data_IF_746926319165
#
_entry.id   IF_746926319165
#
_cell.length_a   1.000
_cell.length_b   1.000
_cell.length_c   1.000
_cell.angle_alpha   90.00
_cell.angle_beta   90.00
_cell.angle_gamma   90.00
#
_symmetry.space_group_name_H-M   'P 1'
#
loop_
_entity.id
_entity.type
_entity.pdbx_description
1 polymer ?
#
# COMPACT_ATOMS: atom_id res chain seq x y z
N UNK A 1 6.05 -19.90 3.39
CA UNK A 1 5.86 -18.64 2.51
C UNK A 1 4.73 -18.36 2.71
N UNK A 2 3.80 -18.51 3.77
CA UNK A 2 2.98 -18.20 4.24
C UNK A 2 3.39 -16.60 5.09
N UNK A 3 4.07 -16.43 5.42
CA UNK A 3 4.76 -14.93 6.18
C UNK A 3 5.15 -13.99 5.30
N UNK A 4 5.58 -14.81 4.12
CA UNK A 4 5.94 -13.67 2.99
C UNK A 4 4.60 -12.80 2.07
N UNK A 5 3.87 -13.15 2.32
CA UNK A 5 2.24 -12.92 1.79
C UNK A 5 1.45 -12.11 2.54
N UNK A 6 1.92 -11.98 3.96
CA UNK A 6 0.51 -10.60 4.67
C UNK A 6 1.18 -9.27 3.40
N UNK A 7 0.37 -8.71 2.16
CA UNK A 7 0.63 -7.63 1.81
C UNK A 7 -0.61 -6.51 1.79
N UNK A 8 -0.53 -5.92 2.15
CA UNK A 8 -1.73 -4.35 2.29
C UNK A 8 -3.01 -4.97 2.72
N UNK A 9 -3.34 -4.39 3.74
CA UNK A 9 -4.75 -4.63 4.45
C UNK A 9 -5.26 -3.29 3.83
N UNK A 10 -6.42 -2.79 3.55
CA UNK A 10 -7.02 -1.66 3.78
C UNK A 10 -7.40 -1.56 5.07
N UNK A 11 -6.61 -1.05 5.64
CA UNK A 11 -7.23 -0.38 6.81
C UNK A 11 -6.80 1.56 6.45
N UNK A 12 -7.41 1.49 5.33
CA UNK A 12 -6.85 2.75 4.69
C UNK A 12 -8.33 3.41 4.41
N UNK A 13 -8.41 4.79 5.30
CA UNK A 13 -9.07 5.31 5.56
C UNK A 13 -10.26 4.98 6.52
N UNK A 14 -10.45 6.00 7.78
CA UNK A 14 -11.24 5.81 8.69
C UNK A 14 -12.44 6.20 7.95
N UNK A 15 -13.77 5.29 7.38
CA UNK A 15 -15.24 6.17 6.88
C UNK A 15 -15.88 6.84 7.59
N UNK A 16 -15.71 6.80 8.99
CA UNK A 16 -16.42 7.70 9.72
C UNK A 16 -15.84 9.07 9.64
N UNK A 17 -14.40 9.06 9.60
CA UNK A 17 -14.02 10.67 9.34
C UNK A 17 -14.14 11.27 8.08
N UNK A 18 -13.49 10.48 7.18
CA UNK A 18 -14.45 10.77 5.78
C UNK A 18 -15.64 11.16 5.52
N UNK A 19 -16.68 10.41 6.18
CA UNK A 19 -17.88 10.78 5.61
C UNK A 19 -18.56 12.07 7.10
N UNK A 20 -17.16 12.12 8.32
CA UNK A 20 -17.65 13.29 9.02
C UNK A 20 -17.45 14.78 8.16
N UNK A 21 -16.45 14.90 7.26
CA UNK A 21 -15.98 16.08 6.70
C UNK A 21 -16.76 16.06 5.14
N UNK A 22 -17.81 15.08 4.76
CA UNK A 22 -18.56 15.26 3.77
C UNK A 22 -17.38 15.06 2.91
N UNK A 23 -17.19 13.71 2.40
CA UNK A 23 -16.11 13.31 1.50
C UNK A 23 -16.78 12.52 0.23
N UNK A 24 -16.07 12.29 -0.87
CA UNK A 24 -16.99 11.54 -1.71
C UNK A 24 -17.05 10.46 -0.79
N UNK A 25 -18.16 9.25 -1.17
CA UNK A 25 -18.21 8.12 -0.72
C UNK A 25 -17.01 6.99 -0.81
N UNK A 26 -16.72 6.28 0.04
CA UNK A 26 -15.38 5.55 -0.33
C UNK A 26 -15.66 4.56 -0.73
N UNK A 27 -14.65 3.49 -1.88
CA UNK A 27 -15.01 2.26 -2.08
C UNK A 27 -15.19 1.14 -1.63
N UNK A 28 -15.21 1.45 -0.17
CA UNK A 28 -15.80 0.19 1.14
C UNK A 28 -17.72 0.87 0.85
N UNK A 29 -17.81 1.74 0.83
CA UNK A 29 -19.08 2.54 0.98
C UNK A 29 -19.83 1.91 -0.30
N UNK A 30 -19.38 1.67 -1.30
CA UNK A 30 -19.29 1.61 -2.84
C UNK A 30 -19.95 0.42 -2.69
N UNK A 31 -19.04 -0.71 -2.36
CA UNK A 31 -18.88 -2.13 -2.57
C UNK A 31 -19.79 -2.71 -1.40
N UNK A 32 -20.03 -1.73 -0.70
CA UNK A 32 -21.54 -2.28 0.53
C UNK A 32 -22.81 -2.12 0.11
N UNK A 33 -22.95 -1.00 -0.67
CA UNK A 33 -24.06 -0.42 -1.36
C UNK A 33 -24.35 -1.24 -2.45
N UNK A 34 -23.53 -1.54 -3.49
CA UNK A 34 -23.16 -2.56 -4.63
C UNK A 34 -23.94 -3.79 -4.34
N UNK A 35 -23.00 -4.52 -3.51
CA UNK A 35 -23.45 -5.76 -3.15
C UNK A 35 -24.07 -6.41 -2.08
N UNK A 36 -24.28 -5.36 -1.45
CA UNK A 36 -25.65 -5.53 -0.06
C UNK A 36 -24.76 -5.76 0.88
N UNK A 37 -23.73 -5.91 1.49
CA UNK A 37 -22.52 -6.44 2.06
C UNK A 37 -22.28 -5.84 3.38
N UNK A 38 -22.38 -6.26 5.00
CA UNK A 38 -21.38 -5.27 5.85
C UNK A 38 -19.99 -5.01 5.26
N UNK A 39 -19.63 -3.74 6.05
CA UNK A 39 -17.62 -3.56 5.70
C UNK A 39 -17.04 -4.39 6.27
N UNK A 40 -16.94 -5.34 6.99
CA UNK A 40 -16.01 -6.75 7.56
C UNK A 40 -16.20 -7.38 6.43
N UNK A 41 -17.05 -7.61 5.62
CA UNK A 41 -17.07 -8.42 4.24
C UNK A 41 -16.61 -7.82 3.21
N UNK A 42 -17.18 -6.37 2.93
CA UNK A 42 -16.52 -5.41 1.59
C UNK A 42 -15.34 -4.93 2.00
N UNK A 43 -14.52 -5.13 3.13
CA UNK A 43 -13.12 -4.55 3.45
C UNK A 43 -12.23 -6.05 2.91
N UNK A 44 -12.81 -7.38 3.64
CA UNK A 44 -12.11 -8.46 3.44
C UNK A 44 -12.20 -9.01 2.38
N UNK A 45 -13.25 -8.45 1.35
CA UNK A 45 -13.03 -8.53 -0.07
C UNK A 45 -12.55 -7.52 -0.97
N UNK A 46 -12.33 -6.49 -0.73
CA UNK A 46 -11.37 -5.48 -1.24
C UNK A 46 -9.85 -5.50 -1.13
N UNK A 47 -9.61 -6.33 -0.07
CA UNK A 47 -7.97 -7.00 0.66
C UNK A 47 -7.71 -8.21 -0.61
N UNK A 48 -8.87 -8.73 -0.61
CA UNK A 48 -8.34 -10.07 -2.05
C UNK A 48 -8.43 -9.27 -3.45
N UNK A 49 -8.76 -8.68 -3.47
CA UNK A 49 -8.48 -7.99 -5.05
C UNK A 49 -7.08 -7.06 -4.58
N UNK A 50 -6.99 -6.29 -3.94
CA UNK A 50 -5.36 -5.76 -3.61
C UNK A 50 -4.24 -7.01 -3.83
N UNK A 51 -4.87 -8.07 -3.36
CA UNK A 51 -3.63 -9.06 -3.27
C UNK A 51 -3.17 -9.81 -4.42
N UNK A 52 -4.37 -9.75 -5.35
CA UNK A 52 -4.46 -10.21 -6.46
C UNK A 52 -3.85 -9.14 -7.73
N UNK A 53 -4.37 -8.05 -7.23
CA UNK A 53 -3.81 -7.22 -7.86
C UNK A 53 -2.13 -7.31 -7.62
N UNK A 54 -1.18 -7.27 -6.81
CA UNK A 54 0.01 -7.60 -6.47
C UNK A 54 0.47 -8.67 -7.19
N UNK A 55 -0.42 -9.84 -7.17
CA UNK A 55 0.31 -11.13 -7.99
C UNK A 55 0.48 -10.68 -9.58
N UNK A 56 -0.83 -10.00 -9.96
CA UNK A 56 -0.80 -9.53 -11.44
C UNK A 56 0.42 -9.10 -11.74
N UNK A 57 0.69 -7.66 -10.87
CA UNK A 57 2.01 -6.88 -11.03
C UNK A 57 3.15 -7.30 -10.91
N UNK A 58 3.15 -8.35 -10.10
CA UNK A 58 4.56 -9.47 -10.05
C UNK A 58 4.45 -10.19 -11.82
N UNK A 59 3.75 -10.55 -11.68
CA UNK A 59 3.46 -11.66 -12.91
C UNK A 59 4.17 -10.69 -14.40
N UNK A 60 3.23 -9.37 -14.52
CA UNK A 60 3.72 -8.64 -15.33
C UNK A 60 5.18 -7.94 -15.18
N UNK A 61 5.82 -7.54 -14.53
CA UNK A 61 6.84 -7.16 -14.40
C UNK A 61 8.12 -7.90 -15.09
N UNK A 62 8.08 -9.58 -14.86
CA UNK A 62 8.45 -10.60 -14.76
C UNK A 62 8.12 -11.43 -16.09
N UNK A 63 6.83 -11.91 -16.35
CA UNK A 63 6.86 -12.49 -17.72
C UNK A 63 5.87 -12.07 -18.63
N UNK A 64 5.45 -10.83 -19.03
CA UNK A 64 4.32 -10.44 -19.99
C UNK A 64 4.93 -9.81 -20.87
N UNK A 65 4.28 -9.46 -21.99
CA UNK A 65 4.88 -8.61 -23.11
C UNK A 65 5.36 -7.46 -23.04
N UNK A 66 4.48 -7.04 -21.43
CA UNK A 66 4.73 -5.17 -21.00
C UNK A 66 5.92 -5.28 -20.59
N UNK A 67 6.31 -6.08 -20.08
CA UNK A 67 8.31 -5.99 -19.75
C UNK A 67 8.85 -6.14 -20.79
N UNK A 68 8.59 -6.62 -21.79
CA UNK A 68 9.60 -6.66 -23.00
C UNK A 68 9.86 -5.75 -24.07
N UNK A 69 8.46 -5.05 -24.02
CA UNK A 69 8.55 -3.71 -24.31
C UNK A 69 7.97 -2.23 -23.99
N UNK A 70 8.50 -2.61 -22.78
CA UNK A 70 8.55 -0.88 -21.70
C UNK A 70 9.73 -1.31 -20.99
N UNK A 71 10.86 -0.32 -20.99
CA UNK A 71 11.71 0.15 -20.18
C UNK A 71 11.34 -0.44 -18.79
N UNK A 72 12.48 -0.81 -18.04
CA UNK A 72 12.61 -1.49 -16.38
C UNK A 72 12.56 -0.19 -15.64
N UNK A 73 13.08 0.48 -15.95
CA UNK A 73 12.84 1.90 -15.95
C UNK A 73 12.08 2.75 -15.33
N UNK A 74 10.95 2.18 -16.38
CA UNK A 74 9.41 2.71 -15.84
C UNK A 74 8.69 2.06 -15.08
N UNK A 75 8.88 0.86 -15.34
CA UNK A 75 7.66 0.04 -14.52
C UNK A 75 8.86 0.30 -13.02
N UNK A 76 9.87 0.27 -12.66
CA UNK A 76 10.32 -0.02 -11.43
C UNK A 76 9.58 1.44 -11.11
N UNK A 77 9.32 2.54 -11.42
CA UNK A 77 8.70 4.09 -11.00
C UNK A 77 7.56 3.09 -10.46
N UNK A 78 6.64 2.86 -11.57
CA UNK A 78 5.08 2.49 -11.32
C UNK A 78 4.97 1.10 -9.60
N UNK A 79 6.04 0.64 -9.58
CA UNK A 79 6.41 -0.96 -8.66
C UNK A 79 6.34 0.53 -7.44
N UNK A 80 7.48 0.74 -7.05
CA UNK A 80 7.67 1.99 -6.11
C UNK A 80 7.02 3.04 -5.73
N UNK A 81 6.20 3.46 -6.72
CA UNK A 81 4.64 4.37 -6.30
C UNK A 81 3.67 3.47 -5.99
N UNK A 82 3.40 2.17 -5.87
CA UNK A 82 2.29 1.26 -5.21
C UNK A 82 2.99 0.76 -4.11
N UNK A 83 4.55 0.49 -3.80
CA UNK A 83 4.85 0.19 -2.42
C UNK A 83 5.29 1.52 -1.65
N UNK A 84 5.10 2.94 -2.17
CA UNK A 84 5.12 3.93 -1.39
C UNK A 84 3.84 4.43 -0.40
N UNK A 85 2.68 3.55 -1.78
CA UNK A 85 1.57 3.73 -1.17
C UNK A 85 1.11 2.75 -0.03
N UNK A 86 1.78 1.67 -0.14
CA UNK A 86 1.36 0.57 0.84
C UNK A 86 2.08 0.72 2.33
N UNK A 87 3.23 1.36 2.43
CA UNK A 87 4.20 1.67 3.57
C UNK A 87 3.44 3.04 3.97
N UNK A 88 2.88 4.36 3.00
CA UNK A 88 2.24 5.13 3.69
C UNK A 88 0.89 4.93 4.29
N UNK A 89 -0.26 3.92 3.83
CA UNK A 89 -1.42 3.57 4.26
C UNK A 89 -1.18 2.14 5.19
N UNK A 90 -0.44 1.45 5.40
CA UNK A 90 -0.19 0.44 6.19
C UNK A 90 -1.11 0.64 7.21
N UNK A 91 -0.94 1.01 8.29
CA UNK A 91 -1.33 1.95 9.17
C UNK A 91 -2.61 2.60 9.56
N UNK A 92 -3.07 3.19 8.47
CA UNK A 92 -4.05 4.12 8.62
C UNK A 92 -3.51 5.01 7.66
N UNK A 93 -4.37 6.26 8.21
CA UNK A 93 -3.97 7.66 6.93
C UNK A 93 -2.81 8.08 7.33
N UNK A 94 -1.57 7.45 6.94
CA UNK A 94 -0.13 7.85 7.17
C UNK A 94 0.11 9.55 6.55
N UNK A 95 -0.57 9.73 5.52
CA UNK A 95 -0.29 10.17 4.23
C UNK A 95 -0.97 12.12 5.12
N UNK A 96 -1.63 12.17 5.31
CA UNK A 96 -2.68 13.35 6.28
C UNK A 96 -2.44 13.15 7.75
N UNK A 97 -2.72 12.16 8.60
CA UNK A 97 -2.46 11.97 9.56
C UNK A 97 -1.40 10.90 9.88
N UNK A 98 0.06 11.96 9.48
CA UNK A 98 1.10 10.97 9.63
C UNK A 98 1.95 10.17 11.08
N UNK A 99 1.12 9.08 11.62
CA UNK A 99 1.31 8.29 12.39
C UNK A 99 2.77 7.70 13.18
N UNK A 100 2.90 6.94 14.07
CA UNK A 100 4.19 6.91 14.20
C UNK A 100 4.67 5.70 13.61
N UNK A 101 4.29 4.73 12.97
CA UNK A 101 5.30 3.74 11.55
C UNK A 101 5.75 4.84 10.97
N UNK A 102 5.03 5.54 10.48
CA UNK A 102 5.01 6.01 9.33
C UNK A 102 6.59 7.57 9.57
N UNK A 103 6.21 8.10 10.81
CA UNK A 103 7.45 9.16 11.09
C UNK A 103 9.03 8.24 11.19
N UNK A 104 8.33 7.05 11.63
CA UNK A 104 10.16 6.02 12.45
C UNK A 104 10.92 5.57 10.82
N UNK A 105 9.42 5.42 10.09
CA UNK A 105 9.97 4.79 8.54
C UNK A 105 10.70 6.26 8.09
N UNK A 106 10.28 7.35 8.09
CA UNK A 106 10.98 8.62 7.14
C UNK A 106 12.23 8.70 7.74
N UNK A 107 11.83 9.13 9.00
CA UNK A 107 13.24 9.56 10.06
C UNK A 107 14.42 8.33 9.64
N UNK A 108 14.26 6.67 9.69
CA UNK A 108 15.14 6.22 9.67
C UNK A 108 15.89 6.11 8.12
N UNK A 109 15.19 6.04 6.67
CA UNK A 109 15.14 6.38 5.16
C UNK A 109 16.05 7.64 5.15
N UNK A 110 15.34 8.83 5.91
CA UNK A 110 15.54 10.09 5.22
C UNK A 110 16.76 11.06 6.45
N UNK A 111 16.57 10.82 7.41
CA UNK A 111 17.46 11.93 8.53
C UNK A 111 18.35 11.12 9.35
N UNK A 112 17.86 9.71 9.69
CA UNK A 112 19.82 9.26 10.44
C UNK A 112 20.13 8.26 9.56
N UNK A 113 21.57 9.15 9.47
CA UNK A 113 22.85 8.11 8.77
C UNK A 113 22.92 6.93 9.06
N UNK A 114 23.33 5.79 8.43
CA UNK A 114 23.86 4.85 9.10
C UNK A 114 24.85 4.80 9.64
N UNK A 115 25.48 4.39 10.56
CA UNK A 115 26.70 4.61 11.51
C UNK A 115 27.70 3.53 10.62
N UNK A 116 28.58 3.94 10.24
CA UNK A 116 29.87 3.16 9.72
C UNK A 116 30.31 2.87 10.96
N UNK A 117 31.19 1.84 11.77
CA UNK A 117 32.54 1.76 12.61
C UNK A 117 33.36 1.76 11.68
N UNK A 118 34.11 2.39 11.75
CA UNK A 118 35.68 2.49 11.72
C UNK A 118 36.31 0.95 11.85
N UNK A 119 36.28 0.14 11.65
CA UNK A 119 37.56 -0.73 11.78
C UNK A 119 39.02 0.05 11.64
N UNK A 120 39.06 0.09 12.94
CA UNK A 120 40.68 1.04 12.87
C UNK A 120 41.87 0.06 12.31
N UNK A 121 42.54 1.06 11.20
CA UNK A 121 43.52 1.25 11.01
C UNK A 121 44.91 0.85 12.32
#
# INVERSE_FOLDING_TARGET
>A
MEEYMRVGTITAGNIAFEQERGHCASVVECYMREHGVSEVEARSELNKQVEDAWKDMNYEMIFSETSKVVPMSVLTRVLNFSRGCEFIYKAGDGYTHVGKTTKEGITSLLIDPISVSASGN
#
